data_IF_437745714062
#
_entry.id   IF_437745714062
#
_cell.length_a   1.000
_cell.length_b   1.000
_cell.length_c   1.000
_cell.angle_alpha   90.00
_cell.angle_beta   90.00
_cell.angle_gamma   90.00
#
_symmetry.space_group_name_H-M   'P 1'
#
loop_
_entity.id
_entity.type
_entity.pdbx_description
1 polymer ?
#
# COMPACT_ATOMS: atom_id res chain seq x y z
N UNK A 1 -24.80 0.58 1.00
CA UNK A 1 -23.60 -0.52 1.40
C UNK A 1 -24.26 -0.84 2.61
N UNK A 2 -24.88 -2.27 2.94
CA UNK A 2 -24.93 -2.90 4.33
C UNK A 2 -24.17 -3.80 4.63
N UNK A 3 -24.04 -3.86 5.91
CA UNK A 3 -23.71 -5.32 6.18
C UNK A 3 -24.18 -5.69 7.69
N UNK A 4 -24.33 -7.09 7.52
CA UNK A 4 -24.83 -7.66 8.74
C UNK A 4 -24.14 -7.44 9.96
N UNK A 5 -25.57 -7.02 10.91
CA UNK A 5 -25.24 -7.04 12.38
C UNK A 5 -24.92 -8.61 12.83
N UNK A 6 -25.27 -9.69 12.36
CA UNK A 6 -24.96 -10.92 13.23
C UNK A 6 -23.41 -11.69 12.87
N UNK A 7 -23.34 -11.09 11.60
CA UNK A 7 -21.81 -12.08 11.29
C UNK A 7 -21.36 -10.97 10.37
N UNK A 8 -21.55 -9.77 10.23
CA UNK A 8 -20.37 -8.58 9.64
C UNK A 8 -20.06 -9.34 8.26
N UNK A 9 -20.77 -9.86 7.26
CA UNK A 9 -20.69 -10.09 5.79
C UNK A 9 -21.50 -9.54 5.42
N UNK A 10 -21.54 -9.08 4.06
CA UNK A 10 -21.62 -7.79 3.36
C UNK A 10 -23.24 -8.26 2.74
N UNK A 11 -24.15 -7.09 3.01
CA UNK A 11 -25.38 -8.09 2.70
C UNK A 11 -26.01 -7.25 1.17
N UNK A 12 -26.45 -8.25 0.40
CA UNK A 12 -27.22 -8.22 -0.49
C UNK A 12 -28.93 -7.72 -0.81
N UNK A 13 -29.13 -7.26 -1.86
CA UNK A 13 -30.22 -6.47 -1.90
C UNK A 13 -31.45 -7.62 -2.94
N UNK A 14 -32.42 -8.27 -2.31
CA UNK A 14 -33.60 -8.68 -3.20
C UNK A 14 -34.89 -7.82 -2.69
N UNK A 15 -35.29 -7.27 -4.44
CA UNK A 15 -36.28 -6.63 -4.21
C UNK A 15 -35.98 -5.38 -3.07
N UNK A 16 -36.93 -5.75 -2.08
CA UNK A 16 -37.44 -4.55 -1.33
C UNK A 16 -36.41 -4.71 0.25
N UNK A 17 -35.86 -5.87 0.42
CA UNK A 17 -34.42 -6.48 1.46
C UNK A 17 -33.61 -6.39 1.08
N UNK A 18 -32.75 -6.73 2.30
CA UNK A 18 -31.29 -6.74 2.09
C UNK A 18 -31.24 -8.44 2.58
N UNK A 19 -30.56 -8.83 2.38
CA UNK A 19 -30.20 -10.40 3.04
C UNK A 19 -29.11 -10.72 2.83
N UNK A 20 -28.75 -11.78 4.41
CA UNK A 20 -27.20 -11.65 4.05
C UNK A 20 -26.89 -13.76 3.80
N UNK A 21 -26.46 -13.85 2.94
CA UNK A 21 -26.36 -15.01 2.54
C UNK A 21 -25.58 -15.77 3.38
N UNK A 22 -24.43 -15.47 4.35
CA UNK A 22 -23.63 -15.97 5.04
C UNK A 22 -24.19 -16.91 6.64
N UNK A 23 -25.53 -16.04 6.72
CA UNK A 23 -26.03 -15.85 7.85
C UNK A 23 -27.26 -16.75 7.89
N UNK A 24 -28.08 -16.24 6.89
CA UNK A 24 -29.92 -16.06 6.60
C UNK A 24 -30.21 -15.08 6.89
N UNK A 25 -30.00 -13.89 7.72
CA UNK A 25 -30.68 -12.55 8.37
C UNK A 25 -31.43 -11.74 7.07
N UNK A 26 -32.40 -11.27 7.37
CA UNK A 26 -32.81 -10.40 6.27
C UNK A 26 -33.62 -9.20 7.32
N UNK A 27 -33.24 -8.29 6.56
CA UNK A 27 -33.83 -6.58 6.98
C UNK A 27 -34.09 -5.53 5.88
N UNK A 28 -35.76 -5.16 6.41
CA UNK A 28 -35.88 -4.28 5.14
C UNK A 28 -35.12 -3.34 4.80
N UNK A 29 -35.17 -2.97 3.62
CA UNK A 29 -34.70 -2.00 2.91
C UNK A 29 -35.30 -0.31 2.97
N UNK A 30 -35.22 0.57 3.57
CA UNK A 30 -35.55 1.73 3.25
C UNK A 30 -34.82 2.46 2.53
N UNK A 31 -35.59 2.80 1.62
CA UNK A 31 -35.48 3.43 0.38
C UNK A 31 -35.08 5.14 0.46
N UNK A 32 -35.61 5.80 1.28
CA UNK A 32 -34.76 7.36 2.12
C UNK A 32 -33.53 7.36 2.85
N UNK A 33 -32.96 6.14 3.49
CA UNK A 33 -31.55 5.51 4.06
C UNK A 33 -30.66 5.66 3.00
N UNK A 34 -31.05 4.98 1.80
CA UNK A 34 -30.19 4.45 0.68
C UNK A 34 -30.51 5.56 -0.17
N UNK A 35 -30.99 6.39 -0.50
CA UNK A 35 -30.79 7.81 -1.18
C UNK A 35 -30.16 8.77 -0.67
N UNK A 36 -29.61 8.82 0.48
CA UNK A 36 -29.17 9.38 2.00
C UNK A 36 -27.49 8.64 1.08
N UNK A 37 -27.15 7.64 0.93
CA UNK A 37 -25.92 6.77 0.83
C UNK A 37 -25.39 7.41 -0.92
N UNK A 38 -25.84 8.65 -1.66
CA UNK A 38 -24.93 8.59 -2.13
C UNK A 38 -23.94 9.52 -1.47
N UNK A 39 -22.44 8.56 -1.11
CA UNK A 39 -21.49 8.50 -0.46
C UNK A 39 -20.65 9.39 -1.59
N UNK A 40 -20.73 10.23 -2.31
CA UNK A 40 -19.91 11.19 -1.99
C UNK A 40 -19.14 11.59 -1.04
N UNK A 41 -18.61 10.26 -0.42
CA UNK A 41 -17.52 10.47 0.71
C UNK A 41 -16.55 10.86 -0.01
N UNK A 42 -16.01 12.03 0.17
CA UNK A 42 -15.12 12.54 -0.24
C UNK A 42 -13.89 11.82 -0.09
N UNK A 43 -13.57 11.48 -1.10
CA UNK A 43 -11.82 10.82 -1.34
C UNK A 43 -11.38 11.98 -0.38
N UNK A 44 -11.27 11.47 0.51
CA UNK A 44 -10.26 12.73 1.81
C UNK A 44 -9.13 12.80 0.53
N UNK A 45 -8.87 13.81 -0.01
CA UNK A 45 -7.92 14.03 -0.58
C UNK A 45 -6.91 14.08 0.03
N UNK A 46 -6.35 12.99 -0.02
CA UNK A 46 -5.67 12.47 1.31
C UNK A 46 -3.81 13.13 0.51
N UNK A 47 -3.93 14.87 0.83
CA UNK A 47 -2.78 15.43 0.78
C UNK A 47 -2.05 14.83 0.70
N UNK A 48 -0.86 15.56 -0.03
CA UNK A 48 0.43 14.72 -0.46
C UNK A 48 1.19 14.20 1.07
N UNK A 49 1.39 13.27 1.65
CA UNK A 49 1.77 12.63 2.66
C UNK A 49 3.14 13.55 2.74
N UNK A 50 3.59 14.55 3.76
CA UNK A 50 4.67 14.84 3.75
C UNK A 50 5.66 13.88 4.25
N UNK A 51 6.67 13.35 3.13
CA UNK A 51 7.34 12.67 3.81
C UNK A 51 9.33 13.40 3.70
N UNK A 52 8.84 14.72 3.71
CA UNK A 52 10.14 15.59 3.81
C UNK A 52 10.89 15.74 4.56
N UNK A 53 10.32 15.51 5.67
CA UNK A 53 11.18 15.55 7.60
C UNK A 53 10.97 13.74 7.56
N UNK A 54 11.31 12.72 7.07
CA UNK A 54 11.00 11.68 6.67
C UNK A 54 12.85 11.08 6.83
N UNK A 55 13.48 10.50 7.27
CA UNK A 55 15.03 10.72 7.51
C UNK A 55 15.16 9.16 6.81
N UNK A 56 16.00 9.13 5.27
CA UNK A 56 15.92 8.43 4.53
C UNK A 56 16.19 6.40 5.17
N UNK A 57 16.82 6.30 6.36
CA UNK A 57 17.08 5.56 7.32
C UNK A 57 16.05 4.68 7.78
N UNK A 58 14.56 5.80 7.67
CA UNK A 58 13.52 5.21 8.36
C UNK A 58 12.65 4.41 6.86
N UNK A 59 13.31 5.25 5.80
CA UNK A 59 12.72 4.68 4.61
C UNK A 59 13.16 3.11 4.46
N UNK A 60 12.27 2.25 5.20
CA UNK A 60 12.53 0.67 4.41
C UNK A 60 14.02 0.14 5.01
N UNK A 61 14.39 -1.11 4.53
CA UNK A 61 15.51 -1.94 5.38
C UNK A 61 16.58 -1.19 4.89
N UNK A 62 17.64 -1.19 5.31
CA UNK A 62 19.20 -1.01 4.95
C UNK A 62 19.84 -1.97 5.61
N UNK A 63 21.20 -2.05 4.71
CA UNK A 63 22.27 -2.65 5.01
C UNK A 63 23.24 -2.13 4.70
N UNK A 64 24.18 -2.07 5.33
CA UNK A 64 26.12 -2.16 4.92
C UNK A 64 26.57 -2.51 3.86
N UNK A 65 26.92 -1.25 2.99
CA UNK A 65 27.00 -1.33 1.89
C UNK A 65 27.92 0.34 1.21
N UNK A 66 29.34 -0.13 0.58
CA UNK A 66 29.61 1.18 0.56
C UNK A 66 29.40 1.90 -0.35
N UNK A 67 29.09 3.53 -0.92
CA UNK A 67 28.34 4.45 -1.96
C UNK A 67 29.28 4.04 -3.01
N UNK A 68 29.21 3.78 -4.53
CA UNK A 68 30.00 3.60 -5.42
C UNK A 68 30.40 5.58 -6.30
N UNK A 69 29.36 6.41 -5.39
CA UNK A 69 30.11 7.59 -5.43
C UNK A 69 31.76 7.69 -4.85
N UNK A 70 32.71 7.83 -5.88
CA UNK A 70 34.01 7.94 -5.15
C UNK A 70 33.78 9.87 -4.46
N UNK A 71 32.84 10.68 -4.63
CA UNK A 71 32.98 11.95 -3.65
C UNK A 71 31.94 11.32 -2.16
N UNK A 72 31.49 10.15 -2.14
CA UNK A 72 30.83 10.12 -0.97
C UNK A 72 31.43 8.91 -0.34
N UNK A 73 32.19 9.17 0.83
CA UNK A 73 31.98 7.73 1.86
C UNK A 73 31.20 7.42 2.54
N UNK A 74 30.13 7.30 2.35
CA UNK A 74 29.06 6.33 2.88
C UNK A 74 29.11 5.04 3.07
N UNK A 75 28.76 4.27 3.82
CA UNK A 75 29.02 2.87 4.36
C UNK A 75 27.49 1.84 4.46
N UNK A 76 26.09 2.81 4.11
CA UNK A 76 25.13 2.44 3.94
C UNK A 76 24.06 3.02 3.37
N UNK A 77 23.26 1.71 2.69
CA UNK A 77 22.07 2.00 1.57
C UNK A 77 21.00 1.29 2.15
N UNK A 78 19.72 1.61 1.72
CA UNK A 78 18.20 1.29 2.00
C UNK A 78 18.85 0.09 0.36
N UNK A 79 18.18 -1.11 0.86
CA UNK A 79 17.60 -1.83 -0.14
C UNK A 79 16.41 -2.73 -1.08
N UNK A 80 16.09 -2.52 -2.04
CA UNK A 80 14.86 -2.97 -2.77
C UNK A 80 15.37 -4.24 -3.60
N UNK A 81 14.17 -4.85 -3.40
CA UNK A 81 14.93 -6.45 -4.41
C UNK A 81 13.45 -6.64 -5.23
N UNK A 82 13.90 -6.93 -7.22
CA UNK A 82 12.71 -6.54 -7.92
C UNK A 82 13.28 -7.61 -8.63
N UNK A 83 12.38 -8.08 -9.32
CA UNK A 83 12.15 -9.01 -10.25
C UNK A 83 12.71 -8.14 -11.62
N UNK A 84 12.86 -8.25 -12.49
CA UNK A 84 13.52 -7.26 -13.44
C UNK A 84 13.94 -8.24 -14.96
N UNK A 85 13.97 -9.63 -14.51
CA UNK A 85 14.38 -10.73 -15.75
C UNK A 85 13.29 -11.90 -15.65
N UNK A 86 13.20 -13.12 -16.14
CA UNK A 86 12.95 -14.46 -16.36
C UNK A 86 12.13 -14.79 -14.91
N UNK A 87 11.63 -15.31 -14.42
CA UNK A 87 10.92 -15.91 -13.41
C UNK A 87 12.33 -16.94 -12.39
N UNK A 88 12.83 -17.61 -14.05
CA UNK A 88 14.11 -18.38 -13.27
C UNK A 88 14.97 -18.04 -12.79
N UNK A 89 15.03 -16.42 -12.83
CA UNK A 89 16.24 -15.76 -12.77
C UNK A 89 16.21 -15.04 -10.67
N UNK A 90 17.52 -15.32 -10.18
CA UNK A 90 17.63 -14.40 -9.14
C UNK A 90 17.22 -13.06 -9.01
N UNK A 91 16.53 -12.30 -7.77
CA UNK A 91 15.88 -10.99 -7.92
C UNK A 91 17.20 -10.58 -7.81
N UNK A 92 17.17 -8.71 -8.67
CA UNK A 92 18.15 -7.86 -8.72
C UNK A 92 17.90 -7.34 -7.12
N UNK A 93 19.11 -7.03 -6.53
CA UNK A 93 18.93 -5.75 -5.46
C UNK A 93 19.44 -4.39 -6.35
N UNK A 94 18.59 -3.21 -5.97
CA UNK A 94 19.11 -1.79 -5.54
C UNK A 94 19.34 -1.19 -4.70
N UNK A 95 20.51 -0.64 -4.04
CA UNK A 95 20.66 0.06 -3.62
C UNK A 95 20.74 1.82 -3.35
N UNK A 96 20.08 2.50 -2.57
CA UNK A 96 20.17 3.85 -2.76
C UNK A 96 21.19 4.02 -1.36
N UNK A 97 22.39 4.97 -1.54
CA UNK A 97 22.84 5.39 -0.12
C UNK A 97 21.90 6.73 0.25
N UNK A 98 22.15 6.19 1.80
CA UNK A 98 21.57 7.31 2.54
C UNK A 98 22.00 8.50 2.82
N UNK A 99 23.09 8.73 2.64
CA UNK A 99 23.67 9.76 2.38
C UNK A 99 23.64 10.96 1.38
N UNK A 100 24.07 10.40 -0.11
CA UNK A 100 24.42 10.96 -1.05
C UNK A 100 22.84 10.46 -2.01
N UNK A 101 22.25 10.05 -1.60
CA UNK A 101 20.83 9.79 -2.23
C UNK A 101 21.40 8.58 -3.72
N UNK A 102 22.42 8.90 -4.35
CA UNK A 102 22.81 7.79 -5.24
C UNK A 102 21.83 6.13 -5.33
N UNK A 103 21.78 6.01 -6.43
CA UNK A 103 21.22 4.64 -6.99
C UNK A 103 21.94 3.56 -7.62
N UNK A 104 22.49 2.69 -7.29
CA UNK A 104 23.40 1.65 -8.34
C UNK A 104 22.36 0.05 -7.81
N UNK A 105 22.71 -0.70 -8.96
CA UNK A 105 22.34 -1.94 -8.69
C UNK A 105 23.60 -2.72 -8.07
N UNK A 106 23.39 -4.04 -7.56
CA UNK A 106 24.20 -5.03 -7.02
C UNK A 106 25.62 -5.36 -7.92
N UNK A 107 25.10 -5.28 -9.40
CA UNK A 107 25.72 -5.64 -10.51
C UNK A 107 26.66 -4.72 -10.94
N UNK A 108 26.37 -3.20 -10.13
CA UNK A 108 27.17 -2.08 -10.79
C UNK A 108 28.38 -1.74 -9.83
N UNK A 109 29.33 -2.30 -10.77
CA UNK A 109 30.89 -1.97 -10.10
C UNK A 109 31.72 -0.83 -10.77
#
# INVERSE_FOLDING_TARGET
MQFCDECGSMMHTEDDSWVCRSCGHETRRDSATEGSMTTTENQADGGVVDMSDVDDAEIGPTTKVRCIDPDCDGERARYEMKQIRAADESETRFFTCIECGRKWREDDH
#
